data_IF_986189404173
#
_entry.id   IF_986189404173
#
_cell.length_a   1.000
_cell.length_b   1.000
_cell.length_c   1.000
_cell.angle_alpha   90.00
_cell.angle_beta   90.00
_cell.angle_gamma   90.00
#
_symmetry.space_group_name_H-M   'P 1'
#
loop_
_entity.id
_entity.type
_entity.pdbx_description
1 polymer ?
#
# COMPACT_ATOMS: atom_id res chain seq x y z
N UNK A 1 -44.89 15.28 -33.17
CA UNK A 1 -44.32 15.48 -31.82
C UNK A 1 -44.99 14.06 -30.96
N UNK A 2 -43.75 13.52 -30.67
CA UNK A 2 -43.86 12.41 -29.59
C UNK A 2 -43.23 12.00 -29.39
N UNK A 3 -42.63 11.78 -28.07
CA UNK A 3 -42.80 11.80 -26.06
C UNK A 3 -41.81 10.82 -26.53
N UNK A 4 -41.45 10.98 -25.38
CA UNK A 4 -40.75 9.67 -24.40
C UNK A 4 -39.69 8.81 -24.91
N UNK A 5 -38.53 9.23 -24.24
CA UNK A 5 -37.40 8.56 -23.79
C UNK A 5 -36.72 9.10 -22.08
N UNK A 6 -37.90 9.18 -21.31
CA UNK A 6 -36.76 9.50 -20.10
C UNK A 6 -36.59 9.23 -19.13
N UNK A 7 -36.70 7.41 -19.67
CA UNK A 7 -35.56 6.18 -19.02
C UNK A 7 -34.31 5.60 -19.42
N UNK A 8 -33.63 6.40 -20.58
CA UNK A 8 -32.59 6.02 -21.11
C UNK A 8 -31.72 7.07 -20.26
N UNK A 9 -32.26 8.28 -20.30
CA UNK A 9 -31.01 9.24 -19.60
C UNK A 9 -30.89 9.10 -17.85
N UNK A 10 -31.96 7.97 -17.14
CA UNK A 10 -31.46 7.49 -15.74
C UNK A 10 -30.39 6.41 -15.78
N UNK A 11 -30.94 5.43 -16.30
CA UNK A 11 -29.31 4.57 -16.10
C UNK A 11 -28.43 4.97 -17.11
N UNK A 12 -27.80 5.70 -17.70
CA UNK A 12 -26.41 6.30 -18.05
C UNK A 12 -25.69 7.05 -16.66
N UNK A 13 -26.88 8.02 -15.89
CA UNK A 13 -26.60 8.61 -14.92
C UNK A 13 -25.73 8.05 -13.51
N UNK A 14 -26.59 6.76 -13.63
CA UNK A 14 -26.29 5.89 -12.29
C UNK A 14 -24.81 4.86 -12.47
N UNK A 15 -24.64 4.26 -13.58
CA UNK A 15 -23.73 4.04 -14.32
C UNK A 15 -22.25 5.47 -13.90
N UNK A 16 -22.60 6.53 -14.47
CA UNK A 16 -21.76 7.45 -13.96
C UNK A 16 -21.44 7.84 -12.75
N UNK A 17 -22.17 8.00 -11.50
CA UNK A 17 -22.38 7.79 -10.24
C UNK A 17 -21.43 7.02 -9.91
N UNK A 18 -22.06 5.57 -9.84
CA UNK A 18 -21.38 4.26 -9.38
C UNK A 18 -19.71 4.03 -10.17
N UNK A 19 -19.60 4.76 -11.26
CA UNK A 19 -17.70 4.90 -11.66
C UNK A 19 -17.11 5.95 -10.86
N UNK A 20 -17.47 7.32 -10.41
CA UNK A 20 -16.93 8.19 -9.82
C UNK A 20 -17.16 7.80 -8.85
N UNK A 21 -17.98 7.07 -7.78
CA UNK A 21 -17.93 6.84 -6.31
C UNK A 21 -16.82 5.72 -5.93
N UNK A 22 -16.48 5.16 -7.34
CA UNK A 22 -15.80 3.87 -7.02
C UNK A 22 -14.60 4.37 -7.38
N UNK A 23 -14.29 5.23 -8.22
CA UNK A 23 -12.68 5.63 -8.71
C UNK A 23 -12.35 6.89 -7.87
N UNK A 24 -13.77 7.66 -6.89
CA UNK A 24 -13.45 8.48 -5.36
C UNK A 24 -12.87 7.49 -4.52
N UNK A 25 -13.35 6.51 -4.41
CA UNK A 25 -13.36 5.82 -3.48
C UNK A 25 -11.82 4.83 -3.29
N UNK A 26 -10.98 4.79 -4.48
CA UNK A 26 -9.94 4.30 -4.70
C UNK A 26 -9.32 5.59 -4.79
N UNK A 27 -9.07 6.79 -5.20
CA UNK A 27 -8.76 7.97 -5.12
C UNK A 27 -8.70 8.54 -3.59
N UNK A 28 -9.50 8.12 -2.91
CA UNK A 28 -9.80 8.11 -1.05
C UNK A 28 -8.98 6.99 -0.70
N UNK A 29 -8.87 5.62 -0.47
CA UNK A 29 -7.77 4.58 -0.85
C UNK A 29 -6.69 4.72 -1.23
N UNK A 30 -5.82 6.50 -2.02
CA UNK A 30 -4.89 6.74 -2.33
C UNK A 30 -4.21 6.12 -0.79
N UNK A 31 -2.89 5.56 -1.47
CA UNK A 31 -1.72 4.68 -0.64
C UNK A 31 -2.05 4.96 0.86
N UNK A 32 -3.50 4.33 1.49
CA UNK A 32 -2.38 4.50 3.02
C UNK A 32 -0.87 4.09 3.41
N UNK A 33 -0.40 5.59 3.81
CA UNK A 33 1.02 5.62 3.93
C UNK A 33 1.44 3.96 4.91
N UNK A 34 0.89 4.55 6.07
CA UNK A 34 1.05 3.15 7.31
C UNK A 34 1.18 1.59 6.01
N UNK A 35 -0.04 1.34 4.92
CA UNK A 35 -0.03 0.36 4.29
C UNK A 35 1.53 -0.30 3.62
N UNK A 36 1.59 0.90 2.92
CA UNK A 36 2.85 1.14 1.78
C UNK A 36 4.33 0.84 3.01
N UNK A 37 4.43 1.54 4.09
CA UNK A 37 6.04 0.98 5.40
C UNK A 37 5.58 -0.07 5.61
N UNK A 38 4.38 -0.84 6.19
CA UNK A 38 4.34 -2.34 6.47
C UNK A 38 5.13 -2.75 5.43
N UNK A 39 4.66 -2.73 4.39
CA UNK A 39 4.44 -3.84 2.93
C UNK A 39 6.56 -3.56 2.38
N UNK A 40 6.81 -2.50 2.75
CA UNK A 40 7.95 -2.22 2.57
C UNK A 40 9.12 -2.54 2.88
N UNK A 41 8.76 -2.80 4.76
CA UNK A 41 9.87 -3.58 5.61
C UNK A 41 9.31 -4.99 5.56
N UNK A 42 7.95 -5.78 5.02
CA UNK A 42 8.07 -7.05 4.38
C UNK A 42 9.07 -7.09 3.26
N UNK A 43 8.86 -6.58 2.19
CA UNK A 43 9.97 -6.57 1.43
C UNK A 43 11.81 -6.29 1.82
N UNK A 44 12.10 -5.85 2.89
CA UNK A 44 13.22 -5.63 3.40
C UNK A 44 13.63 -7.09 4.17
N UNK A 45 12.50 -7.59 4.85
CA UNK A 45 12.85 -9.25 5.78
C UNK A 45 12.84 -10.08 5.08
N UNK A 46 12.55 -9.90 3.70
CA UNK A 46 12.63 -11.03 2.19
C UNK A 46 14.08 -10.99 1.74
N UNK A 47 14.13 -9.84 1.37
CA UNK A 47 15.34 -9.23 0.51
C UNK A 47 16.82 -8.80 0.65
N UNK A 48 16.78 -8.27 2.07
CA UNK A 48 17.45 -7.37 2.53
C UNK A 48 18.45 -8.68 3.79
N UNK A 49 19.96 -8.91 3.39
CA UNK A 49 20.32 -10.34 4.54
C UNK A 49 20.47 -9.61 5.74
N UNK A 50 20.28 -9.93 6.77
CA UNK A 50 20.80 -9.08 7.88
C UNK A 50 18.82 -8.96 8.60
N UNK A 51 18.28 -8.17 8.04
CA UNK A 51 16.65 -7.56 8.58
C UNK A 51 15.85 -8.74 8.68
N UNK A 52 14.88 -8.19 9.65
CA UNK A 52 13.60 -8.95 9.59
C UNK A 52 13.02 -8.12 10.40
N UNK A 53 11.87 -7.98 10.29
CA UNK A 53 10.62 -7.77 10.80
C UNK A 53 10.65 -7.84 12.54
N UNK A 54 10.36 -6.26 13.48
CA UNK A 54 9.92 -6.39 14.46
C UNK A 54 8.71 -7.10 14.87
N UNK A 55 8.41 -8.32 15.46
CA UNK A 55 7.04 -8.57 15.27
C UNK A 55 6.02 -7.29 16.54
N UNK A 56 6.35 -7.39 17.94
CA UNK A 56 5.45 -6.66 18.69
C UNK A 56 5.81 -5.36 17.60
N UNK A 57 6.50 -4.48 17.40
CA UNK A 57 6.44 -3.28 16.74
C UNK A 57 5.88 -3.24 15.79
N UNK A 58 5.66 -3.73 14.70
CA UNK A 58 5.54 -4.29 13.85
C UNK A 58 3.36 -4.91 13.89
N UNK A 59 3.12 -5.40 14.74
CA UNK A 59 1.60 -5.48 15.40
C UNK A 59 1.35 -4.24 15.95
N UNK A 60 2.17 -3.52 16.96
CA UNK A 60 1.98 -2.40 17.54
C UNK A 60 1.18 -1.28 16.37
N UNK A 61 2.20 -1.05 15.56
CA UNK A 61 2.24 0.07 14.00
C UNK A 61 0.74 -0.54 13.56
N UNK A 62 -0.27 -2.03 13.05
CA UNK A 62 -0.68 -2.13 12.94
C UNK A 62 -2.26 -1.70 13.64
N UNK A 63 -2.18 -2.08 14.47
CA UNK A 63 -3.22 -1.88 15.67
C UNK A 63 -3.66 0.14 15.90
N UNK A 64 -2.18 0.94 15.70
CA UNK A 64 -2.36 2.03 15.54
C UNK A 64 -2.76 2.54 14.13
N UNK A 65 -2.51 2.33 13.62
CA UNK A 65 -3.38 2.50 11.88
C UNK A 65 -4.52 2.28 11.75
N UNK A 66 -5.38 1.10 12.31
CA UNK A 66 -6.35 0.40 11.88
C UNK A 66 -6.18 -0.56 10.80
N UNK A 67 -4.79 -0.92 10.80
CA UNK A 67 -4.45 -1.77 9.53
C UNK A 67 -4.52 -3.84 10.85
N UNK A 68 -5.25 -3.87 9.86
CA UNK A 68 -4.73 -5.89 9.89
C UNK A 68 -3.94 -6.80 9.40
N UNK A 69 -3.56 -7.83 9.39
CA UNK A 69 -2.79 -8.63 9.08
C UNK A 69 -3.64 -8.84 7.08
N UNK A 70 -4.90 -9.38 7.01
CA UNK A 70 -5.18 -8.78 5.60
C UNK A 70 -4.81 -7.51 4.84
N UNK A 71 -5.13 -6.65 5.39
CA UNK A 71 -4.50 -5.52 4.85
C UNK A 71 -3.35 -5.43 4.32
N UNK A 72 -2.30 -5.65 4.75
CA UNK A 72 -1.33 -6.40 4.50
C UNK A 72 -0.60 -7.30 3.14
N UNK A 73 -1.57 -8.44 3.35
CA UNK A 73 -1.04 -9.50 2.67
C UNK A 73 -2.11 -9.74 1.81
N UNK A 74 -3.52 -9.24 1.70
CA UNK A 74 -4.71 -9.85 0.82
C UNK A 74 -4.26 -8.94 -0.14
N UNK A 75 -5.15 -9.18 -1.94
CA UNK A 75 -4.87 -8.20 -2.86
C UNK A 75 -5.20 -7.01 -2.77
N UNK A 76 -6.40 -6.96 -2.61
CA UNK A 76 -7.09 -5.56 -2.77
C UNK A 76 -6.21 -4.54 -2.29
N UNK A 77 -5.10 -4.18 -3.00
CA UNK A 77 -4.02 -3.01 -3.20
C UNK A 77 -4.92 -1.94 -4.43
N UNK A 78 -4.33 -0.99 -4.27
CA UNK A 78 -4.51 0.69 -4.91
C UNK A 78 -3.51 0.27 -6.38
N UNK A 79 -3.75 0.24 -7.34
CA UNK A 79 -2.98 0.59 -8.67
C UNK A 79 -1.83 1.69 -8.47
N UNK A 80 -1.43 2.52 -7.43
CA UNK A 80 -0.38 3.44 -6.68
C UNK A 80 -0.07 2.85 -5.95
N UNK A 81 -0.14 1.80 -4.84
CA UNK A 81 0.35 1.27 -4.17
C UNK A 81 1.24 0.06 -4.81
N UNK A 82 0.45 -0.94 -5.87
CA UNK A 82 1.07 -1.69 -6.67
C UNK A 82 2.50 -1.59 -7.55
N UNK A 83 1.90 -0.19 -8.34
CA UNK A 83 3.34 0.22 -8.60
C UNK A 83 4.77 0.67 -7.84
N UNK A 84 4.34 1.04 -6.58
CA UNK A 84 5.62 1.42 -5.79
C UNK A 84 6.01 0.64 -5.64
N UNK A 85 5.36 -0.65 -4.93
CA UNK A 85 5.67 -1.87 -4.43
C UNK A 85 6.74 -2.68 -5.89
N UNK A 86 6.13 -2.16 -6.79
CA UNK A 86 6.89 -3.05 -7.87
C UNK A 86 8.22 -2.85 -8.15
N UNK A 87 7.99 -1.10 -8.46
CA UNK A 87 9.03 -0.08 -8.19
C UNK A 87 10.20 -0.46 -7.28
N UNK A 88 9.73 -0.53 -5.59
CA UNK A 88 10.97 -0.67 -4.99
C UNK A 88 11.48 -2.35 -4.77
N UNK A 89 10.60 -3.44 -5.65
CA UNK A 89 10.71 -4.72 -5.64
C UNK A 89 12.52 -4.86 -6.90
N UNK A 90 11.49 -3.85 -7.61
CA UNK A 90 13.11 -4.08 -8.91
C UNK A 90 13.83 -3.29 -8.75
N UNK A 91 14.10 -2.71 -7.43
CA UNK A 91 15.35 -1.57 -7.30
C UNK A 91 16.12 -2.97 -6.30
N UNK A 92 15.76 -3.83 -5.35
CA UNK A 92 15.82 -4.56 -4.65
C UNK A 92 17.04 -5.63 -5.34
N UNK A 93 16.56 -5.58 -6.41
CA UNK A 93 16.92 -6.49 -7.80
C UNK A 93 17.87 -6.56 -8.16
N UNK A 94 17.90 -5.28 -8.53
CA UNK A 94 19.19 -4.30 -9.27
C UNK A 94 20.23 -3.86 -8.53
N UNK A 95 19.69 -2.99 -7.55
CA UNK A 95 20.75 -2.38 -6.41
C UNK A 95 20.74 -2.45 -4.96
N UNK A 96 20.70 -3.86 -4.67
CA UNK A 96 20.39 -4.92 -3.19
C UNK A 96 20.67 -3.57 -2.17
N UNK A 97 22.25 -3.74 -2.14
CA UNK A 97 22.68 -2.61 -1.01
C UNK A 97 22.46 -1.76 -0.84
N UNK A 98 21.92 -0.53 -1.51
CA UNK A 98 21.46 0.78 -1.96
C UNK A 98 20.16 0.93 -1.28
N UNK A 99 19.03 -0.34 -2.05
CA UNK A 99 17.86 -0.22 -1.49
C UNK A 99 17.99 -0.48 -0.06
N UNK A 100 18.42 -1.93 0.29
CA UNK A 100 18.69 -2.17 1.77
C UNK A 100 18.71 -1.19 2.78
N UNK A 101 19.77 -0.35 2.52
CA UNK A 101 20.37 0.66 3.45
C UNK A 101 19.20 1.68 3.46
N UNK A 102 18.79 2.01 2.36
CA UNK A 102 17.60 2.96 2.25
C UNK A 102 16.71 2.63 3.25
N UNK A 103 16.31 1.18 3.17
CA UNK A 103 14.78 0.66 4.01
C UNK A 103 15.36 0.61 5.17
N UNK A 104 16.36 0.25 5.65
CA UNK A 104 17.09 0.17 7.10
C UNK A 104 16.92 1.52 7.52
N UNK A 105 17.05 2.87 7.02
CA UNK A 105 17.09 4.20 7.21
C UNK A 105 15.36 4.89 7.20
N UNK A 106 14.88 3.76 6.60
CA UNK A 106 13.56 4.62 6.35
C UNK A 106 12.89 3.54 7.72
N UNK A 107 13.23 2.14 8.18
CA UNK A 107 12.39 1.29 8.98
C UNK A 107 12.92 0.62 10.30
N UNK A 108 14.06 1.38 10.45
CA UNK A 108 15.12 0.41 10.92
C UNK A 108 15.24 0.60 12.84
N UNK A 109 15.87 0.65 13.37
CA UNK A 109 15.67 1.12 14.95
C UNK A 109 15.56 2.48 15.51
N UNK A 110 15.99 2.84 14.31
CA UNK A 110 16.19 4.71 14.33
C UNK A 110 15.41 5.54 12.84
N UNK A 111 14.61 4.70 12.55
CA UNK A 111 13.94 4.57 11.51
C UNK A 111 12.89 5.93 11.15
N UNK A 112 13.08 6.78 10.20
CA UNK A 112 12.40 8.16 10.29
C UNK A 112 10.91 8.16 9.95
N UNK A 113 10.55 7.04 9.26
CA UNK A 113 9.09 6.37 8.75
C UNK A 113 8.79 5.66 10.00
N UNK A 114 9.17 4.52 10.56
CA UNK A 114 7.89 3.94 11.54
C UNK A 114 9.33 2.83 11.98
N UNK A 115 9.69 2.01 13.15
CA UNK A 115 10.84 1.43 13.79
C UNK A 115 9.96 -0.13 13.58
N UNK A 116 10.13 -0.71 12.04
CA UNK A 116 9.14 -2.12 12.08
C UNK A 116 10.29 -3.25 11.43
N UNK A 117 11.96 -2.66 11.45
CA UNK A 117 12.75 -3.41 11.03
C UNK A 117 13.67 -3.68 12.48
N UNK A 118 14.66 -4.87 12.29
CA UNK A 118 15.70 -5.25 13.87
C UNK A 118 16.69 -5.99 12.95
N UNK A 119 17.82 -5.69 13.00
CA UNK A 119 18.99 -6.62 12.82
C UNK A 119 19.68 -7.50 13.15
N UNK A 120 19.50 -8.77 12.55
CA UNK A 120 19.79 -10.25 13.18
C UNK A 120 21.33 -10.33 13.83
#
# INVERSE_FOLDING_TARGET
MKGAYPFALAGVAWIAIGTWAEARRASLQEDNPALRAGIEADLASRYCPGLRIDPERFRSFGQAHGLSHEDFFMKRRSAGLKQSIAATTQRLRQTPGSACDRLWADYGTAGHAAQLLKRM
#
